data_IF_119003334666
#
_entry.id   IF_119003334666
#
_cell.length_a   1.000
_cell.length_b   1.000
_cell.length_c   1.000
_cell.angle_alpha   90.00
_cell.angle_beta   90.00
_cell.angle_gamma   90.00
#
_symmetry.space_group_name_H-M   'P 1'
#
loop_
_entity.id
_entity.type
_entity.pdbx_description
1 polymer ?
#
# COMPACT_ATOMS: atom_id res chain seq x y z
N UNK A 1 62.54 0.52 -6.34
CA UNK A 1 62.37 -0.76 -7.39
C UNK A 1 61.81 -1.67 -6.30
N UNK A 2 60.82 -1.75 -6.59
CA UNK A 2 59.63 -3.14 -6.12
C UNK A 2 58.84 -3.25 -7.09
N UNK A 3 59.28 -5.02 -7.54
CA UNK A 3 58.42 -5.14 -8.82
C UNK A 3 57.46 -5.98 -8.35
N UNK A 4 56.31 -5.46 -8.23
CA UNK A 4 54.65 -6.31 -8.38
C UNK A 4 54.74 -7.30 -9.40
N UNK A 5 54.86 -8.67 -8.85
CA UNK A 5 54.35 -9.89 -9.86
C UNK A 5 53.03 -9.83 -9.86
N UNK A 6 52.25 -8.80 -10.95
CA UNK A 6 51.49 -9.62 -11.49
C UNK A 6 50.80 -11.20 -11.72
N UNK A 7 50.10 -11.57 -10.81
CA UNK A 7 49.75 -12.97 -10.86
C UNK A 7 48.89 -13.38 -12.36
N UNK A 8 48.93 -13.30 -13.94
CA UNK A 8 48.36 -13.77 -14.54
C UNK A 8 47.60 -14.93 -14.51
N UNK A 9 46.50 -15.28 -14.06
CA UNK A 9 45.62 -16.11 -14.03
C UNK A 9 45.05 -16.44 -15.63
N UNK A 10 45.36 -18.02 -16.08
CA UNK A 10 45.12 -18.24 -17.73
C UNK A 10 43.81 -18.06 -18.13
N UNK A 11 43.66 -17.23 -19.02
CA UNK A 11 42.71 -16.98 -19.84
C UNK A 11 42.60 -18.73 -20.27
N UNK A 12 41.62 -19.58 -19.85
CA UNK A 12 40.68 -20.54 -20.44
C UNK A 12 40.21 -20.41 -22.03
N UNK A 13 41.04 -20.95 -22.44
CA UNK A 13 40.63 -20.65 -24.28
C UNK A 13 39.20 -21.41 -24.23
N UNK A 14 38.64 -20.61 -24.84
CA UNK A 14 37.25 -21.21 -24.92
C UNK A 14 37.44 -22.02 -26.39
N UNK A 15 37.10 -23.55 -25.81
CA UNK A 15 37.31 -24.47 -26.92
C UNK A 15 35.78 -24.25 -27.63
N UNK A 16 35.45 -23.64 -28.61
CA UNK A 16 34.44 -23.74 -29.49
C UNK A 16 34.65 -24.80 -29.87
N UNK A 17 32.84 -25.46 -30.21
CA UNK A 17 33.20 -26.47 -31.00
C UNK A 17 32.73 -26.35 -32.41
N UNK A 18 33.76 -27.30 -33.67
CA UNK A 18 33.50 -26.95 -34.47
C UNK A 18 32.25 -27.35 -35.28
N UNK A 19 31.31 -26.64 -35.36
CA UNK A 19 29.87 -26.90 -36.35
C UNK A 19 29.73 -26.30 -37.11
N UNK A 20 29.85 -27.13 -38.46
CA UNK A 20 30.01 -26.56 -39.80
C UNK A 20 28.38 -26.41 -39.94
N UNK A 21 27.74 -25.39 -40.26
CA UNK A 21 26.19 -24.60 -40.39
C UNK A 21 25.52 -23.93 -39.35
N UNK A 22 24.35 -23.94 -39.28
CA UNK A 22 23.79 -23.39 -38.45
C UNK A 22 23.10 -24.63 -37.18
N UNK A 23 23.35 -24.17 -35.62
CA UNK A 23 23.06 -26.04 -35.00
C UNK A 23 21.71 -25.95 -35.03
N UNK A 24 21.17 -26.78 -34.40
CA UNK A 24 19.97 -27.16 -34.68
C UNK A 24 19.80 -26.89 -32.93
N UNK A 25 20.65 -27.28 -32.13
CA UNK A 25 20.38 -27.16 -30.90
C UNK A 25 21.59 -25.69 -30.24
N UNK A 26 21.05 -24.93 -30.27
CA UNK A 26 22.24 -23.72 -29.99
C UNK A 26 21.98 -23.54 -28.40
N UNK A 27 21.58 -23.84 -28.28
CA UNK A 27 20.78 -23.77 -26.68
C UNK A 27 21.83 -24.56 -26.03
N UNK A 28 22.21 -25.94 -26.81
CA UNK A 28 22.70 -27.06 -25.79
C UNK A 28 24.23 -26.30 -25.26
N UNK A 29 24.96 -26.39 -24.33
CA UNK A 29 26.37 -25.94 -23.95
C UNK A 29 27.39 -27.37 -24.41
N UNK A 30 28.30 -27.21 -25.29
CA UNK A 30 29.03 -28.07 -25.99
C UNK A 30 29.90 -28.96 -24.72
N UNK A 31 29.66 -30.07 -24.47
CA UNK A 31 30.64 -31.01 -23.30
C UNK A 31 32.22 -31.00 -24.10
N UNK A 32 32.81 -29.80 -23.75
CA UNK A 32 34.27 -30.06 -23.84
C UNK A 32 34.92 -30.57 -22.70
N UNK A 33 36.04 -31.18 -23.25
CA UNK A 33 36.60 -32.43 -22.55
C UNK A 33 37.76 -30.94 -21.74
N UNK A 34 37.75 -31.35 -20.49
CA UNK A 34 38.73 -30.60 -19.13
C UNK A 34 40.12 -30.78 -20.53
N UNK A 35 41.00 -29.91 -19.78
CA UNK A 35 42.13 -29.65 -20.05
C UNK A 35 43.30 -30.86 -19.90
N UNK A 36 43.38 -31.49 -19.04
CA UNK A 36 43.85 -32.59 -18.64
C UNK A 36 43.57 -33.78 -18.90
N UNK A 37 41.84 -33.90 -20.32
CA UNK A 37 41.84 -35.21 -20.73
C UNK A 37 42.31 -34.91 -22.06
N UNK A 38 42.70 -33.80 -22.84
CA UNK A 38 43.30 -34.36 -24.58
C UNK A 38 43.87 -34.91 -24.77
N UNK A 39 44.87 -35.49 -24.45
CA UNK A 39 45.52 -36.89 -24.68
C UNK A 39 45.02 -37.94 -24.95
N UNK A 40 44.54 -38.72 -25.10
CA UNK A 40 44.03 -40.04 -25.32
C UNK A 40 42.67 -40.07 -25.10
N UNK A 41 41.88 -39.50 -25.00
CA UNK A 41 39.97 -39.75 -25.01
C UNK A 41 40.27 -40.17 -26.50
N UNK A 42 38.16 -40.73 -26.66
CA UNK A 42 37.85 -40.96 -27.32
C UNK A 42 36.99 -39.23 -28.64
N UNK A 43 38.59 -38.36 -28.53
CA UNK A 43 38.09 -36.94 -29.11
C UNK A 43 37.07 -37.09 -30.32
N UNK A 44 37.81 -37.85 -31.35
CA UNK A 44 37.24 -37.54 -32.87
C UNK A 44 35.76 -38.54 -32.56
N UNK A 45 35.47 -39.09 -32.37
CA UNK A 45 33.93 -39.96 -31.83
C UNK A 45 33.14 -38.65 -31.42
N UNK A 46 33.95 -38.38 -30.17
CA UNK A 46 33.13 -37.00 -29.34
C UNK A 46 32.73 -35.90 -30.34
N UNK A 47 33.60 -35.20 -31.26
CA UNK A 47 33.18 -34.37 -31.93
C UNK A 47 31.92 -34.74 -33.00
N UNK A 48 32.38 -36.02 -34.05
CA UNK A 48 31.56 -36.53 -34.44
C UNK A 48 30.15 -36.60 -34.34
N UNK A 49 29.89 -37.07 -32.50
CA UNK A 49 28.86 -37.60 -32.58
C UNK A 49 28.40 -35.91 -31.70
N UNK A 50 28.68 -34.87 -30.92
CA UNK A 50 27.99 -33.44 -31.35
C UNK A 50 28.03 -32.47 -32.58
N UNK A 51 28.73 -32.55 -33.87
CA UNK A 51 28.31 -32.68 -34.69
C UNK A 51 26.76 -33.30 -35.78
N UNK A 52 26.98 -34.59 -35.36
CA UNK A 52 25.55 -35.21 -35.52
C UNK A 52 24.16 -34.61 -34.67
N UNK A 53 24.65 -34.21 -33.61
CA UNK A 53 23.79 -33.99 -32.80
C UNK A 53 23.29 -32.44 -33.23
N UNK A 54 24.16 -31.69 -33.57
CA UNK A 54 23.82 -30.16 -34.23
C UNK A 54 23.33 -30.08 -35.62
N UNK A 55 23.16 -31.21 -36.57
CA UNK A 55 22.51 -31.26 -37.37
C UNK A 55 21.12 -32.21 -37.25
N UNK A 56 20.61 -32.63 -36.28
CA UNK A 56 20.06 -33.32 -36.25
C UNK A 56 19.66 -35.11 -36.16
N UNK A 57 20.72 -35.46 -36.40
CA UNK A 57 21.02 -36.58 -36.67
C UNK A 57 21.60 -37.43 -35.19
N UNK A 58 20.29 -38.01 -34.77
CA UNK A 58 20.47 -38.15 -33.39
C UNK A 58 20.74 -40.09 -33.15
N UNK A 59 20.48 -40.12 -34.43
CA UNK A 59 21.32 -42.07 -34.40
C UNK A 59 22.71 -41.81 -34.38
N UNK A 60 23.09 -41.25 -35.69
CA UNK A 60 24.74 -40.75 -35.35
C UNK A 60 25.84 -40.48 -34.20
N UNK A 61 24.44 -39.76 -33.52
CA UNK A 61 24.90 -38.66 -32.07
C UNK A 61 25.07 -39.91 -30.93
N UNK A 62 24.21 -40.56 -30.89
CA UNK A 62 24.27 -41.57 -29.86
C UNK A 62 25.37 -42.82 -30.14
N UNK A 63 25.35 -42.97 -31.26
CA UNK A 63 26.44 -44.36 -31.05
C UNK A 63 27.52 -43.63 -30.98
N UNK A 64 27.90 -42.46 -31.65
CA UNK A 64 29.25 -42.05 -31.26
C UNK A 64 29.53 -41.84 -29.81
N UNK A 65 28.78 -41.05 -29.55
CA UNK A 65 28.97 -40.65 -27.60
C UNK A 65 29.00 -42.01 -27.22
N UNK A 66 27.79 -42.94 -27.47
CA UNK A 66 28.70 -44.38 -26.64
C UNK A 66 29.68 -45.12 -27.20
N UNK A 67 29.84 -44.95 -28.11
CA UNK A 67 31.04 -45.88 -28.64
C UNK A 67 32.37 -45.13 -27.89
N UNK A 68 32.33 -43.66 -27.56
CA UNK A 68 33.04 -42.77 -26.89
C UNK A 68 33.61 -43.79 -25.65
N UNK A 69 32.30 -43.68 -24.74
CA UNK A 69 31.64 -43.91 -23.46
C UNK A 69 32.29 -45.67 -22.93
N UNK A 70 31.98 -46.10 -24.14
CA UNK A 70 32.36 -47.64 -24.79
C UNK A 70 33.80 -47.89 -24.06
N UNK A 71 34.60 -46.97 -24.99
CA UNK A 71 35.78 -47.25 -25.48
C UNK A 71 37.34 -46.21 -24.08
N UNK A 72 36.43 -45.66 -23.74
CA UNK A 72 36.70 -44.98 -22.09
C UNK A 72 35.61 -44.04 -21.79
N UNK A 73 35.52 -45.57 -20.73
CA UNK A 73 34.18 -45.23 -19.47
C UNK A 73 34.62 -44.56 -18.68
N UNK A 74 35.76 -43.50 -18.27
CA UNK A 74 35.90 -42.24 -17.59
C UNK A 74 35.68 -40.85 -18.04
N UNK A 75 35.68 -41.30 -19.61
CA UNK A 75 35.03 -39.72 -20.24
C UNK A 75 34.05 -39.38 -20.28
N UNK A 76 33.40 -38.70 -19.05
CA UNK A 76 32.01 -38.15 -18.65
C UNK A 76 32.11 -37.03 -20.01
N UNK A 77 32.31 -36.42 -20.52
CA UNK A 77 32.36 -35.83 -21.42
C UNK A 77 31.13 -36.04 -22.73
N UNK A 78 31.94 -37.33 -22.73
CA UNK A 78 30.36 -38.14 -24.10
C UNK A 78 29.21 -38.72 -23.01
N UNK A 79 29.76 -38.61 -21.68
CA UNK A 79 28.25 -39.20 -21.30
C UNK A 79 26.80 -38.00 -21.21
N UNK A 80 27.78 -36.73 -20.72
CA UNK A 80 27.09 -35.62 -21.17
C UNK A 80 26.38 -35.78 -22.40
N UNK A 81 27.27 -35.81 -23.33
CA UNK A 81 26.55 -35.60 -24.84
C UNK A 81 25.72 -36.24 -25.05
N UNK A 82 25.38 -37.86 -24.52
CA UNK A 82 24.56 -38.32 -24.64
C UNK A 82 23.33 -38.05 -23.54
N UNK A 83 23.12 -37.41 -22.48
CA UNK A 83 22.20 -36.67 -22.14
C UNK A 83 21.96 -35.46 -23.09
N UNK A 84 22.53 -35.08 -23.52
CA UNK A 84 22.09 -33.98 -24.84
C UNK A 84 21.36 -34.75 -26.23
N UNK A 85 21.81 -36.06 -26.19
CA UNK A 85 20.91 -36.39 -27.47
C UNK A 85 19.66 -37.24 -26.49
N UNK A 86 19.62 -37.34 -25.08
CA UNK A 86 17.82 -37.78 -24.86
C UNK A 86 17.59 -36.61 -24.23
N UNK A 87 17.47 -35.92 -24.38
CA UNK A 87 16.73 -34.03 -24.46
C UNK A 87 16.15 -33.88 -25.64
N UNK A 88 17.34 -33.79 -27.21
CA UNK A 88 16.51 -33.80 -28.19
C UNK A 88 15.79 -34.80 -28.48
N UNK A 89 15.53 -36.01 -28.15
CA UNK A 89 14.76 -37.08 -27.94
C UNK A 89 13.20 -36.58 -26.63
N UNK A 90 13.74 -35.81 -26.65
CA UNK A 90 12.20 -35.47 -25.28
C UNK A 90 11.97 -36.64 -24.10
N UNK A 91 13.52 -37.15 -23.66
CA UNK A 91 13.40 -38.04 -22.79
C UNK A 91 14.29 -37.33 -21.55
N UNK A 92 13.45 -36.70 -20.93
CA UNK A 92 13.99 -35.81 -19.65
C UNK A 92 14.85 -36.62 -18.33
N UNK A 93 13.96 -37.64 -18.37
CA UNK A 93 14.03 -38.69 -17.22
C UNK A 93 15.82 -39.15 -17.58
N UNK A 94 15.84 -39.74 -18.98
CA UNK A 94 17.15 -40.75 -19.62
C UNK A 94 18.11 -39.36 -19.36
N UNK A 95 17.79 -38.37 -19.98
CA UNK A 95 18.48 -37.35 -19.38
C UNK A 95 19.38 -37.34 -17.78
N UNK A 96 18.41 -37.00 -17.56
CA UNK A 96 18.65 -36.31 -16.17
C UNK A 96 20.14 -38.22 -15.77
N UNK A 97 19.40 -39.20 -15.70
CA UNK A 97 20.41 -40.62 -15.47
C UNK A 97 22.06 -40.08 -16.51
N UNK A 98 22.12 -39.35 -17.09
CA UNK A 98 23.37 -39.43 -18.50
C UNK A 98 23.88 -38.23 -17.69
N UNK A 99 23.49 -36.87 -17.09
CA UNK A 99 24.07 -36.03 -16.70
C UNK A 99 24.66 -36.23 -15.22
N UNK A 100 23.45 -37.11 -14.24
CA UNK A 100 24.34 -37.55 -13.11
C UNK A 100 25.76 -38.33 -13.12
N UNK A 101 25.46 -39.10 -13.94
CA UNK A 101 26.71 -39.87 -14.31
C UNK A 101 28.06 -39.18 -14.79
N UNK A 102 27.33 -37.93 -15.21
CA UNK A 102 29.00 -37.48 -15.98
C UNK A 102 29.31 -37.12 -14.72
N UNK A 103 28.65 -35.92 -14.14
CA UNK A 103 28.44 -35.13 -12.64
C UNK A 103 29.24 -35.65 -11.54
N UNK A 104 29.51 -37.43 -11.93
CA UNK A 104 29.88 -38.49 -10.68
C UNK A 104 31.28 -38.13 -10.89
N UNK A 105 32.43 -37.84 -11.51
CA UNK A 105 33.60 -37.61 -11.60
C UNK A 105 34.08 -36.28 -11.40
N UNK A 106 33.38 -35.20 -11.43
CA UNK A 106 33.63 -34.06 -11.81
C UNK A 106 32.02 -33.47 -11.39
N UNK A 107 31.58 -32.75 -10.59
CA UNK A 107 30.36 -32.33 -9.57
C UNK A 107 30.48 -30.65 -10.18
N UNK A 108 31.62 -30.36 -10.87
CA UNK A 108 31.75 -28.79 -11.43
C UNK A 108 31.52 -29.27 -12.77
N UNK A 109 31.54 -29.75 -13.39
CA UNK A 109 31.63 -29.98 -14.83
C UNK A 109 30.15 -29.77 -15.55
N UNK A 110 30.39 -27.65 -15.70
CA UNK A 110 29.61 -27.17 -16.39
C UNK A 110 28.29 -27.25 -17.57
N UNK A 111 28.90 -28.13 -18.80
CA UNK A 111 27.93 -28.55 -19.71
C UNK A 111 26.97 -29.68 -18.79
N UNK A 112 27.32 -30.99 -18.43
CA UNK A 112 26.22 -31.36 -17.45
C UNK A 112 25.84 -30.76 -16.45
N UNK A 113 25.85 -29.61 -15.90
CA UNK A 113 25.45 -28.96 -14.90
C UNK A 113 24.38 -28.31 -15.80
N UNK A 114 24.42 -27.60 -16.73
CA UNK A 114 23.90 -27.20 -17.58
C UNK A 114 22.32 -27.88 -18.12
N UNK A 115 23.03 -29.20 -18.73
CA UNK A 115 22.28 -30.13 -19.11
C UNK A 115 21.24 -30.82 -18.44
N UNK A 116 21.74 -30.86 -17.31
CA UNK A 116 20.53 -31.11 -15.86
C UNK A 116 19.78 -30.07 -15.45
N UNK A 117 20.06 -29.27 -15.77
CA UNK A 117 19.23 -28.10 -15.69
C UNK A 117 17.94 -28.38 -16.33
N UNK A 118 18.26 -28.18 -17.99
CA UNK A 118 17.40 -28.73 -19.26
C UNK A 118 16.48 -30.26 -18.89
N UNK A 119 16.83 -31.17 -17.93
CA UNK A 119 16.29 -32.29 -17.83
C UNK A 119 15.27 -31.84 -17.03
N UNK A 120 15.68 -31.18 -15.87
CA UNK A 120 15.00 -30.80 -14.58
C UNK A 120 13.78 -30.19 -15.03
N UNK A 121 13.98 -28.74 -15.37
CA UNK A 121 13.33 -28.10 -16.31
C UNK A 121 11.79 -28.67 -17.01
N UNK A 122 12.88 -29.44 -17.97
CA UNK A 122 11.65 -30.63 -19.28
C UNK A 122 10.62 -32.15 -17.86
N UNK A 123 11.03 -31.88 -16.54
CA UNK A 123 10.18 -32.47 -15.68
C UNK A 123 9.69 -31.76 -14.61
N UNK A 124 9.34 -30.42 -14.66
CA UNK A 124 8.83 -30.17 -13.85
C UNK A 124 9.64 -29.24 -12.45
N UNK A 125 10.97 -29.71 -12.31
CA UNK A 125 11.39 -29.95 -10.82
C UNK A 125 12.06 -28.63 -11.15
N UNK A 126 11.83 -27.56 -11.20
CA UNK A 126 12.31 -26.01 -11.31
C UNK A 126 13.24 -25.45 -10.30
N UNK A 127 13.13 -25.65 -9.26
CA UNK A 127 13.66 -25.20 -8.32
C UNK A 127 15.51 -26.03 -8.31
N UNK A 128 15.35 -27.20 -8.47
CA UNK A 128 16.43 -28.03 -9.04
C UNK A 128 17.03 -27.78 -10.37
N UNK A 129 16.19 -27.22 -11.13
CA UNK A 129 17.10 -26.56 -12.37
C UNK A 129 17.77 -25.46 -12.28
N UNK A 130 16.95 -24.63 -11.52
CA UNK A 130 18.04 -23.27 -11.44
C UNK A 130 19.06 -23.87 -10.32
N UNK A 131 18.68 -24.52 -9.59
CA UNK A 131 20.07 -24.61 -8.86
C UNK A 131 21.58 -25.34 -9.54
N UNK A 132 20.94 -26.10 -10.43
CA UNK A 132 22.12 -26.40 -11.44
C UNK A 132 22.39 -25.62 -12.69
N UNK A 133 21.49 -25.18 -13.02
CA UNK A 133 21.96 -23.89 -13.85
C UNK A 133 23.45 -22.50 -13.08
N UNK A 134 22.50 -22.43 -11.69
CA UNK A 134 24.10 -21.63 -11.08
C UNK A 134 25.17 -21.92 -10.51
N UNK A 135 24.97 -23.46 -10.12
CA UNK A 135 26.24 -23.98 -10.48
C UNK A 135 27.01 -24.49 -11.31
N UNK A 136 25.80 -24.68 -12.92
CA UNK A 136 27.19 -24.17 -14.33
C UNK A 136 27.28 -22.78 -14.37
N UNK A 137 26.80 -21.79 -14.15
CA UNK A 137 26.96 -20.36 -14.66
C UNK A 137 28.59 -20.50 -13.39
N UNK A 138 28.55 -20.75 -12.00
CA UNK A 138 29.78 -20.76 -11.47
C UNK A 138 30.84 -21.59 -11.80
N UNK A 139 30.92 -22.48 -12.47
CA UNK A 139 31.73 -23.23 -12.95
C UNK A 139 32.17 -22.88 -14.22
N UNK A 140 31.66 -22.23 -14.75
CA UNK A 140 32.00 -21.13 -16.10
C UNK A 140 31.39 -20.15 -16.64
N UNK A 141 31.60 -19.06 -15.63
CA UNK A 141 31.22 -17.58 -15.87
C UNK A 141 30.61 -17.40 -17.63
N UNK A 142 31.51 -17.80 -18.59
CA UNK A 142 31.21 -17.62 -19.75
C UNK A 142 30.02 -17.94 -20.14
N UNK A 143 29.30 -18.63 -19.60
CA UNK A 143 27.69 -18.74 -20.23
C UNK A 143 27.08 -18.34 -19.77
N UNK A 144 26.87 -16.78 -20.55
CA UNK A 144 25.93 -15.50 -20.54
C UNK A 144 24.75 -16.03 -20.67
N UNK A 145 24.25 -16.66 -21.97
CA UNK A 145 22.70 -16.85 -22.14
C UNK A 145 22.41 -17.84 -21.25
N UNK A 146 22.92 -18.51 -20.80
CA UNK A 146 22.51 -19.38 -19.22
C UNK A 146 22.03 -18.83 -17.92
N UNK A 147 23.08 -17.31 -17.89
CA UNK A 147 23.12 -16.29 -17.11
C UNK A 147 21.28 -15.56 -16.94
N UNK A 148 21.25 -15.23 -18.25
CA UNK A 148 19.99 -14.44 -18.80
C UNK A 148 18.73 -15.17 -18.37
N UNK A 149 18.66 -16.40 -18.66
CA UNK A 149 17.74 -17.47 -18.49
C UNK A 149 17.41 -17.57 -17.52
N UNK A 150 18.62 -17.70 -16.14
CA UNK A 150 18.58 -18.06 -14.46
C UNK A 150 17.68 -16.69 -14.27
N UNK A 151 17.75 -15.93 -14.84
CA UNK A 151 16.94 -14.07 -14.36
C UNK A 151 15.59 -14.29 -14.80
N UNK A 152 15.60 -14.99 -15.98
CA UNK A 152 13.54 -15.15 -16.46
C UNK A 152 13.33 -16.22 -15.86
N UNK A 153 14.12 -16.78 -15.32
CA UNK A 153 13.17 -18.01 -14.36
C UNK A 153 13.09 -17.51 -12.77
N UNK A 154 13.84 -16.51 -12.50
CA UNK A 154 13.75 -16.38 -11.07
C UNK A 154 12.95 -15.23 -11.13
N UNK A 155 12.53 -14.25 -12.01
CA UNK A 155 11.57 -13.51 -12.23
C UNK A 155 10.33 -14.22 -12.37
N UNK A 156 10.11 -14.92 -13.17
CA UNK A 156 8.50 -15.65 -13.19
C UNK A 156 8.35 -16.39 -11.42
N UNK A 157 9.10 -17.04 -11.47
CA UNK A 157 8.87 -17.43 -9.81
C UNK A 157 8.69 -16.38 -8.96
N UNK A 158 9.17 -15.25 -8.62
CA UNK A 158 8.57 -14.40 -7.73
C UNK A 158 7.38 -13.95 -8.61
N UNK A 159 6.96 -13.93 -9.78
CA UNK A 159 5.75 -13.61 -10.41
C UNK A 159 4.75 -14.58 -9.65
N UNK A 160 4.95 -15.84 -9.71
CA UNK A 160 3.79 -16.80 -9.40
C UNK A 160 4.04 -17.22 -8.06
N UNK A 161 4.72 -16.66 -6.69
CA UNK A 161 4.43 -16.23 -5.67
C UNK A 161 3.87 -14.84 -5.33
N UNK A 162 4.18 -13.55 -5.63
CA UNK A 162 3.32 -12.89 -5.46
C UNK A 162 1.36 -12.94 -5.73
N UNK A 163 1.51 -14.13 -6.88
CA UNK A 163 -0.10 -13.98 -7.36
C UNK A 163 -0.75 -15.30 -6.23
N UNK A 164 0.13 -15.91 -6.11
CA UNK A 164 -0.27 -16.77 -4.77
C UNK A 164 -0.70 -15.95 -3.49
N UNK A 165 0.21 -15.20 -3.03
CA UNK A 165 0.29 -14.43 -1.47
C UNK A 165 -0.83 -13.35 -2.13
N UNK A 166 -1.26 -12.66 -3.01
CA UNK A 166 -1.95 -12.09 -2.87
C UNK A 166 -3.79 -12.95 -2.98
N UNK A 167 -3.71 -13.67 -4.13
CA UNK A 167 -4.92 -14.67 -3.62
C UNK A 167 -5.13 -15.53 -2.14
N UNK A 168 -3.97 -15.53 -1.60
CA UNK A 168 -3.73 -15.94 -0.08
C UNK A 168 -4.63 -14.64 0.57
N UNK A 169 -4.23 -13.85 0.29
CA UNK A 169 -4.62 -12.52 1.11
C UNK A 169 -6.03 -12.01 1.20
N UNK A 170 -6.31 -12.41 -0.08
CA UNK A 170 -7.66 -12.50 -0.52
C UNK A 170 -8.65 -12.94 0.27
N UNK A 171 -8.29 -14.62 0.38
CA UNK A 171 -8.87 -15.33 0.86
C UNK A 171 -8.70 -15.43 2.18
N UNK A 172 -8.40 -14.41 2.89
CA UNK A 172 -7.64 -14.32 4.29
C UNK A 172 -7.13 -15.42 4.88
N UNK A 173 -6.28 -16.10 3.84
CA UNK A 173 -5.10 -16.81 4.27
C UNK A 173 -4.10 -16.28 4.85
N UNK A 174 -4.21 -15.43 5.54
CA UNK A 174 -2.52 -14.40 5.87
C UNK A 174 -1.64 -15.28 6.09
N UNK A 175 -1.47 -16.04 6.74
CA UNK A 175 -0.15 -16.94 7.11
C UNK A 175 0.53 -17.42 5.73
N UNK A 176 -0.46 -17.75 4.81
CA UNK A 176 0.02 -19.17 3.27
C UNK A 176 0.57 -17.59 2.92
N UNK A 177 -0.25 -16.21 2.66
CA UNK A 177 0.25 -15.21 1.93
C UNK A 177 1.72 -14.41 2.44
N UNK A 178 1.94 -14.26 3.38
CA UNK A 178 2.86 -14.18 4.57
C UNK A 178 4.36 -14.89 3.81
N UNK A 179 4.25 -16.60 3.99
CA UNK A 179 4.86 -17.26 3.66
C UNK A 179 5.43 -16.96 2.04
N UNK A 180 4.46 -16.99 1.20
CA UNK A 180 4.22 -16.67 -0.30
C UNK A 180 5.25 -15.58 -0.45
N UNK A 181 4.80 -13.99 -0.16
CA UNK A 181 5.96 -13.00 0.14
C UNK A 181 7.68 -13.60 0.77
N UNK A 182 7.65 -14.13 1.43
CA UNK A 182 8.94 -14.61 2.01
C UNK A 182 9.72 -14.95 0.93
N UNK A 183 9.60 -16.52 0.51
CA UNK A 183 9.36 -17.13 -0.51
C UNK A 183 9.97 -16.21 -1.90
N UNK A 184 9.05 -14.88 -2.07
CA UNK A 184 9.34 -13.74 -3.18
C UNK A 184 10.73 -13.50 -2.92
N UNK A 185 10.72 -12.60 -1.55
CA UNK A 185 11.81 -12.21 -1.55
C UNK A 185 12.88 -12.65 -0.79
N UNK A 186 13.19 -14.06 -0.79
CA UNK A 186 13.85 -14.41 -0.74
C UNK A 186 15.03 -14.66 -2.00
N UNK A 187 14.33 -14.18 -3.41
CA UNK A 187 14.85 -14.15 -4.58
C UNK A 187 14.81 -12.97 -4.86
N UNK A 188 14.03 -12.39 -4.53
CA UNK A 188 14.77 -10.69 -4.82
C UNK A 188 14.56 -9.80 -3.03
N UNK A 189 16.10 -10.10 -2.77
CA UNK A 189 15.72 -9.40 -1.38
C UNK A 189 15.92 -7.68 -1.41
N UNK A 190 16.06 -7.32 -2.49
CA UNK A 190 16.27 -5.77 -2.82
C UNK A 190 14.98 -5.09 -3.56
N UNK A 191 13.45 -5.94 -3.37
CA UNK A 191 12.37 -5.61 -3.92
C UNK A 191 11.99 -4.73 -2.93
N UNK A 192 11.46 -3.24 -2.61
CA UNK A 192 10.73 -2.15 -2.23
C UNK A 192 9.67 -2.75 -2.23
N UNK A 193 8.94 -3.04 -3.14
CA UNK A 193 7.58 -3.48 -3.49
C UNK A 193 7.09 -5.10 -2.63
N UNK A 194 8.74 -6.07 -2.57
CA UNK A 194 7.71 -7.29 -1.85
C UNK A 194 7.43 -6.93 -0.25
N UNK A 195 8.37 -6.14 0.38
CA UNK A 195 8.98 -5.86 1.80
C UNK A 195 7.20 -4.77 1.81
N UNK A 196 6.77 -3.63 1.18
CA UNK A 196 5.30 -3.08 1.05
C UNK A 196 4.39 -4.16 1.01
N UNK A 197 4.68 -5.18 0.39
CA UNK A 197 3.16 -6.13 1.10
C UNK A 197 3.03 -6.62 1.40
N UNK A 198 4.31 -7.31 2.14
CA UNK A 198 4.42 -8.12 3.24
C UNK A 198 3.86 -7.00 4.42
N UNK A 199 4.64 -5.64 4.47
CA UNK A 199 3.66 -5.21 5.90
C UNK A 199 2.40 -5.02 6.08
N UNK A 200 1.69 -5.02 4.68
CA UNK A 200 0.52 -5.27 4.93
C UNK A 200 -0.14 -6.26 5.21
N UNK A 201 0.63 -7.70 5.09
CA UNK A 201 0.22 -8.65 5.53
C UNK A 201 0.31 -9.01 6.87
N UNK A 202 0.95 -8.14 7.49
CA UNK A 202 2.08 -8.14 8.94
C UNK A 202 0.92 -7.40 9.50
N UNK A 203 0.51 -6.27 8.94
CA UNK A 203 -0.65 -5.31 10.12
C UNK A 203 -1.61 -6.13 10.05
N UNK A 204 -2.63 -7.00 8.80
CA UNK A 204 -3.64 -7.60 8.92
C UNK A 204 -3.13 -8.34 10.09
N UNK A 205 -2.45 -9.41 9.98
CA UNK A 205 -2.20 -10.12 10.85
C UNK A 205 -1.87 -9.77 12.72
N UNK A 206 -1.83 -8.29 12.84
CA UNK A 206 -1.65 -8.20 14.16
C UNK A 206 -0.33 -8.62 14.24
N UNK A 207 0.52 -8.54 13.41
CA UNK A 207 2.23 -8.51 13.44
C UNK A 207 2.45 -7.22 13.15
N UNK A 208 2.23 -6.35 14.19
CA UNK A 208 2.48 -4.78 13.69
C UNK A 208 4.10 -3.95 14.11
N UNK A 209 4.95 -5.14 14.60
CA UNK A 209 6.48 -5.34 14.78
C UNK A 209 7.06 -5.25 13.44
N UNK A 210 6.75 -6.51 13.09
CA UNK A 210 7.22 -6.92 11.60
C UNK A 210 6.41 -6.21 11.04
N UNK A 211 5.36 -5.98 10.57
CA UNK A 211 4.32 -4.56 9.74
C UNK A 211 5.76 -3.40 9.79
N UNK A 212 6.15 -3.00 10.88
CA UNK A 212 6.87 -1.86 10.66
C UNK A 212 8.46 -1.82 10.37
N UNK A 213 9.18 -2.85 10.42
CA UNK A 213 10.30 -3.34 10.40
C UNK A 213 10.23 -3.40 8.55
N UNK A 214 9.51 -4.52 7.95
CA UNK A 214 9.35 -4.46 6.73
C UNK A 214 8.71 -2.89 5.68
N UNK A 215 7.95 -2.16 6.13
CA UNK A 215 7.57 -1.12 5.73
C UNK A 215 8.71 -0.04 6.22
N UNK A 216 9.51 0.38 7.14
CA UNK A 216 10.80 0.87 7.07
C UNK A 216 11.56 0.47 5.75
N UNK A 217 11.71 -1.16 6.08
CA UNK A 217 13.25 -1.65 4.99
C UNK A 217 12.02 -1.17 3.70
N UNK A 218 11.29 -0.87 2.90
CA UNK A 218 10.73 -0.84 1.71
C UNK A 218 11.19 0.93 1.62
N UNK A 219 10.87 1.70 2.49
CA UNK A 219 11.56 3.10 2.45
C UNK A 219 12.73 3.44 2.36
N UNK A 220 13.64 2.13 3.29
CA UNK A 220 15.16 2.44 2.92
C UNK A 220 15.87 2.32 1.47
N UNK A 221 15.09 1.07 0.93
CA UNK A 221 15.49 0.88 -0.34
C UNK A 221 15.36 1.87 -2.02
N UNK A 222 13.80 2.44 -0.67
CA UNK A 222 13.41 3.29 -2.28
C UNK A 222 12.92 4.98 -1.07
N UNK A 223 13.53 5.68 -0.92
CA UNK A 223 13.22 6.66 -0.28
C UNK A 223 12.33 8.03 -0.61
N UNK A 224 12.20 7.94 -1.90
CA UNK A 224 11.53 8.79 -2.84
C UNK A 224 9.98 8.46 -3.48
N UNK A 225 9.65 6.93 -3.04
CA UNK A 225 8.48 6.86 -3.25
C UNK A 225 7.38 6.67 -2.48
N UNK A 226 6.32 7.58 -2.38
CA UNK A 226 5.83 7.79 -1.08
C UNK A 226 4.69 6.99 -1.03
N UNK A 227 4.29 5.67 -1.61
CA UNK A 227 3.92 4.10 -1.55
C UNK A 227 4.64 4.14 -0.18
N UNK A 228 6.10 3.94 0.07
CA UNK A 228 6.89 3.35 1.12
C UNK A 228 6.42 4.42 2.27
N UNK A 229 6.51 5.33 2.41
CA UNK A 229 5.91 6.21 3.83
C UNK A 229 4.36 5.98 3.78
N UNK A 230 3.50 5.64 2.98
CA UNK A 230 2.14 5.37 3.25
C UNK A 230 1.98 4.33 4.13
N UNK A 231 3.21 3.12 3.57
CA UNK A 231 2.78 1.51 4.88
C UNK A 231 3.08 2.02 5.75
N UNK A 232 4.43 3.26 6.28
CA UNK A 232 4.79 3.17 7.48
C UNK A 232 3.14 3.77 8.33
N UNK A 233 3.41 4.84 7.68
CA UNK A 233 1.94 5.35 8.06
C UNK A 233 0.46 5.01 8.69
N UNK A 234 0.47 3.75 7.45
CA UNK A 234 -0.54 2.78 7.91
C UNK A 234 -0.70 2.14 9.30
N UNK A 235 0.74 1.70 9.32
CA UNK A 235 1.55 0.84 10.38
C UNK A 235 1.13 1.45 11.65
N UNK A 236 1.46 2.54 11.70
CA UNK A 236 1.63 3.61 12.78
C UNK A 236 0.18 3.93 13.33
N UNK A 237 -0.63 4.53 12.09
CA UNK A 237 -2.64 4.55 12.16
C UNK A 237 -2.76 2.91 13.31
N UNK A 238 -2.24 1.89 12.39
CA UNK A 238 -3.45 0.61 13.10
C UNK A 238 -2.48 0.32 14.37
N UNK A 239 -1.63 0.64 15.12
CA UNK A 239 -0.64 0.73 15.88
C UNK A 239 -1.94 1.54 17.22
N UNK A 240 -2.19 3.07 17.03
CA UNK A 240 -3.13 3.94 17.21
C UNK A 240 -2.26 5.07 17.47
N UNK A 241 -0.96 5.09 16.90
CA UNK A 241 0.15 6.45 16.99
C UNK A 241 -0.74 7.78 15.90
N UNK A 242 -1.61 8.08 15.99
CA UNK A 242 -1.94 8.68 15.20
C UNK A 242 -1.61 10.30 15.02
N UNK A 243 -0.53 10.63 15.56
CA UNK A 243 0.03 11.94 15.36
C UNK A 243 1.45 11.10 14.56
N UNK A 244 2.13 9.70 14.97
CA UNK A 244 3.22 9.89 14.30
C UNK A 244 2.81 9.30 12.56
N UNK A 245 1.40 8.96 12.69
CA UNK A 245 0.12 8.68 10.80
C UNK A 245 0.64 10.31 10.25
N UNK A 246 0.01 11.18 10.96
CA UNK A 246 0.03 12.13 10.51
C UNK A 246 1.37 13.23 10.03
N UNK A 247 2.40 12.44 10.47
CA UNK A 247 3.80 13.34 10.34
C UNK A 247 4.19 12.41 8.67
N UNK A 248 3.81 11.15 9.01
CA UNK A 248 4.67 10.12 7.99
C UNK A 248 3.99 10.43 6.25
N UNK A 249 2.05 10.68 6.61
CA UNK A 249 1.27 11.06 5.49
C UNK A 249 1.66 12.69 4.98
N UNK A 250 2.19 13.21 6.37
CA UNK A 250 2.55 14.56 5.01
C UNK A 250 3.55 14.48 4.59
N UNK A 251 4.78 13.46 5.07
CA UNK A 251 5.62 13.37 4.44
C UNK A 251 5.63 12.80 3.16
N UNK A 252 4.89 11.57 2.78
CA UNK A 252 4.56 11.22 1.86
C UNK A 252 3.31 12.23 0.44
N UNK A 253 2.53 12.53 0.97
CA UNK A 253 1.88 14.00 -0.04
C UNK A 253 2.88 14.88 0.29
N UNK A 254 3.98 15.31 0.48
CA UNK A 254 4.82 16.12 0.32
C UNK A 254 5.63 15.64 -0.72
N UNK A 255 5.58 14.35 -1.19
CA UNK A 255 6.59 14.29 -2.35
C UNK A 255 5.19 13.87 -3.94
N UNK A 256 4.55 13.28 -3.59
CA UNK A 256 3.67 13.43 -4.78
C UNK A 256 2.22 13.35 -3.64
N UNK A 257 1.58 14.90 -4.37
CA UNK A 257 -0.17 15.33 -3.68
C UNK A 257 -0.87 14.03 -3.63
N UNK A 258 -1.98 13.81 -2.71
CA UNK A 258 -3.06 12.44 -2.66
C UNK A 258 -4.01 12.93 -1.65
N UNK A 259 -5.16 13.50 -2.39
CA UNK A 259 -6.50 14.49 -1.72
C UNK A 259 -6.97 12.94 -0.58
N UNK A 260 -6.52 11.51 -0.79
CA UNK A 260 -7.70 10.61 -0.32
C UNK A 260 -6.62 10.59 1.05
N UNK A 261 -5.42 10.75 1.21
CA UNK A 261 -4.11 11.15 1.95
C UNK A 261 -4.23 12.35 3.11
N UNK A 262 -4.84 13.29 2.36
CA UNK A 262 -5.07 14.54 2.80
C UNK A 262 -6.27 14.33 3.82
N UNK A 263 -7.65 14.00 3.36
CA UNK A 263 -8.53 13.61 4.02
C UNK A 263 -8.53 12.24 4.91
N UNK A 264 -7.22 11.52 5.43
CA UNK A 264 -6.95 11.13 6.08
C UNK A 264 -6.56 11.27 7.17
N UNK A 265 -5.66 12.39 7.13
CA UNK A 265 -4.76 13.28 7.73
C UNK A 265 -5.59 14.52 8.77
N UNK A 266 -6.53 14.69 7.81
CA UNK A 266 -7.64 15.58 8.58
C UNK A 266 -8.75 14.77 9.13
N UNK A 267 -8.74 13.04 9.01
CA UNK A 267 -9.95 12.51 10.24
C UNK A 267 -8.78 12.47 11.10
N UNK A 268 -7.61 11.72 10.93
CA UNK A 268 -7.04 11.55 11.85
C UNK A 268 -6.30 12.92 12.96
N UNK A 269 -6.20 14.12 12.65
CA UNK A 269 -6.26 14.92 13.50
C UNK A 269 -7.60 15.25 14.31
N UNK A 270 -9.06 15.39 13.18
CA UNK A 270 -9.92 15.38 14.29
C UNK A 270 -10.03 14.50 15.55
N UNK A 271 -9.74 13.15 15.20
CA UNK A 271 -9.97 11.94 16.08
C UNK A 271 -8.88 12.75 17.61
N UNK A 272 -7.50 13.12 17.00
CA UNK A 272 -7.20 13.43 18.42
C UNK A 272 -7.51 14.60 18.91
N UNK A 273 -7.99 15.78 17.93
CA UNK A 273 -8.34 17.01 18.63
C UNK A 273 -9.79 16.81 19.71
N UNK A 274 -10.63 15.39 18.84
CA UNK A 274 -12.07 15.67 19.87
C UNK A 274 -11.46 14.63 21.05
N UNK A 275 -10.66 13.83 20.82
CA UNK A 275 -10.29 13.28 22.49
C UNK A 275 -9.74 13.98 23.09
N UNK A 276 -9.17 15.37 22.84
CA UNK A 276 -8.59 16.19 23.91
C UNK A 276 -9.89 17.24 24.37
N UNK A 277 -10.92 16.75 23.87
CA UNK A 277 -11.95 18.11 23.98
C UNK A 277 -12.91 17.15 25.79
N UNK A 278 -13.41 18.20 26.38
CA UNK A 278 -13.48 18.27 27.53
C UNK A 278 -15.14 16.78 27.58
N UNK A 279 -14.70 16.20 28.64
CA UNK A 279 -15.96 15.17 28.80
C UNK A 279 -17.41 15.67 28.44
N UNK A 280 -17.80 16.96 29.07
CA UNK A 280 -18.91 17.54 28.61
C UNK A 280 -19.06 17.47 27.14
N UNK A 281 -18.28 17.78 26.40
CA UNK A 281 -18.08 18.14 25.20
C UNK A 281 -18.40 16.81 24.06
N UNK A 282 -17.54 15.95 24.54
CA UNK A 282 -17.76 14.54 23.83
C UNK A 282 -18.88 14.21 24.03
N UNK A 283 -19.41 14.02 25.67
CA UNK A 283 -21.11 13.75 25.45
C UNK A 283 -22.54 14.77 24.90
N UNK A 284 -22.02 15.85 24.10
CA UNK A 284 -23.46 16.18 23.76
C UNK A 284 -24.03 15.35 22.27
N UNK A 285 -23.70 14.64 21.59
CA UNK A 285 -24.17 14.02 20.83
C UNK A 285 -24.96 13.03 21.26
N UNK A 286 -25.24 12.58 22.47
CA UNK A 286 -25.90 11.28 23.50
C UNK A 286 -26.77 12.51 24.07
N UNK A 287 -26.48 14.01 24.33
CA UNK A 287 -27.53 13.72 25.40
C UNK A 287 -29.12 14.38 25.23
N UNK A 288 -29.99 13.59 26.23
CA UNK A 288 -31.12 14.18 25.83
C UNK A 288 -31.60 15.23 25.40
N UNK A 289 -31.01 16.37 25.91
CA UNK A 289 -31.42 17.99 25.70
C UNK A 289 -29.83 18.40 25.60
N UNK A 290 -29.58 19.81 24.93
CA UNK A 290 -27.98 19.98 24.94
C UNK A 290 -28.65 21.80 25.70
N UNK A 291 -27.83 21.79 26.95
CA UNK A 291 -27.88 23.02 27.14
C UNK A 291 -26.99 24.09 26.55
N UNK A 292 -27.44 25.46 27.26
CA UNK A 292 -26.62 26.84 26.09
C UNK A 292 -25.16 26.80 26.33
N UNK A 293 -24.35 26.35 27.10
CA UNK A 293 -23.45 26.06 27.23
C UNK A 293 -22.73 24.56 26.18
N UNK A 294 -23.21 23.52 25.71
CA UNK A 294 -23.00 22.63 24.93
C UNK A 294 -23.48 23.01 23.18
N UNK A 295 -24.35 23.91 23.15
CA UNK A 295 -24.60 24.83 21.83
C UNK A 295 -23.30 25.31 22.01
N UNK A 296 -23.23 26.33 22.68
CA UNK A 296 -21.68 27.55 22.40
C UNK A 296 -21.18 26.79 22.00
N UNK A 297 -20.26 25.51 22.74
CA UNK A 297 -19.30 25.02 22.60
C UNK A 297 -19.14 23.85 21.14
N UNK A 298 -20.51 23.35 20.79
CA UNK A 298 -20.75 23.18 18.94
C UNK A 298 -20.18 24.23 18.36
N UNK A 299 -20.91 25.03 18.83
CA UNK A 299 -20.98 26.12 17.43
C UNK A 299 -19.22 26.40 17.49
N UNK A 300 -18.91 27.05 18.51
CA UNK A 300 -17.51 27.72 18.74
C UNK A 300 -16.50 26.52 18.26
N UNK A 301 -16.36 25.48 18.42
CA UNK A 301 -15.42 24.59 17.91
C UNK A 301 -15.41 24.08 16.23
N UNK A 302 -16.86 23.98 15.68
CA UNK A 302 -17.25 23.88 14.67
C UNK A 302 -16.92 24.95 13.73
N UNK A 303 -17.28 26.05 14.17
CA UNK A 303 -17.20 27.18 13.40
C UNK A 303 -16.60 28.37 14.13
N UNK A 304 -15.02 27.76 14.37
CA UNK A 304 -14.81 28.89 14.94
C UNK A 304 -13.33 29.43 13.63
N UNK A 305 -13.25 29.30 12.41
CA UNK A 305 -13.21 30.02 11.42
C UNK A 305 -14.22 31.20 10.85
N UNK A 306 -15.46 30.65 11.06
CA UNK A 306 -16.14 31.50 10.70
C UNK A 306 -16.51 32.56 11.68
N UNK A 307 -16.78 32.02 12.83
CA UNK A 307 -16.39 32.97 14.50
C UNK A 307 -15.84 34.19 14.48
N UNK A 308 -13.84 34.09 14.02
CA UNK A 308 -13.13 34.55 13.71
C UNK A 308 -13.03 35.94 12.66
N UNK A 309 -13.90 35.49 12.04
CA UNK A 309 -13.90 36.54 10.99
C UNK A 309 -14.91 37.08 10.79
N UNK A 310 -16.05 37.21 11.91
CA UNK A 310 -17.55 37.57 12.71
C UNK A 310 -17.06 39.39 12.67
N UNK A 311 -18.12 40.31 12.17
CA UNK A 311 -17.63 41.24 13.16
C UNK A 311 -17.77 41.39 14.33
N UNK A 312 -17.38 41.96 15.09
CA UNK A 312 -17.04 42.06 16.64
C UNK A 312 -17.83 42.73 17.02
N UNK A 313 -19.05 42.58 17.89
CA UNK A 313 -20.29 42.75 18.70
C UNK A 313 -19.37 43.75 19.85
N UNK A 314 -20.26 44.28 20.67
CA UNK A 314 -20.00 44.78 21.57
C UNK A 314 -19.93 43.45 22.43
N UNK A 315 -18.57 43.24 23.24
CA UNK A 315 -18.61 42.22 24.19
C UNK A 315 -19.27 42.40 24.90
N UNK A 316 -20.84 42.14 25.08
CA UNK A 316 -21.36 41.67 26.96
C UNK A 316 -20.46 41.03 28.13
N UNK A 317 -20.65 42.22 29.07
CA UNK A 317 -20.14 41.01 30.41
C UNK A 317 -20.62 40.35 30.48
N UNK A 318 -20.24 39.06 30.86
CA UNK A 318 -21.24 37.75 31.46
C UNK A 318 -20.48 37.58 32.52
N UNK A 319 -21.10 37.61 33.55
CA UNK A 319 -21.04 37.62 35.22
C UNK A 319 -21.45 36.11 35.42
N UNK A 320 -22.06 35.26 34.87
CA UNK A 320 -21.67 33.56 35.28
C UNK A 320 -21.26 32.64 34.39
N UNK A 321 -20.41 32.76 33.82
CA UNK A 321 -19.47 31.73 33.14
C UNK A 321 -17.93 31.61 33.61
N UNK A 322 -17.71 32.48 34.61
CA UNK A 322 -16.13 32.03 35.28
C UNK A 322 -15.98 30.61 35.38
N UNK A 323 -14.93 29.64 35.86
CA UNK A 323 -14.98 28.32 35.98
C UNK A 323 -16.12 27.50 35.06
N UNK A 324 -16.50 27.96 34.37
CA UNK A 324 -17.52 27.06 33.46
C UNK A 324 -16.51 26.20 32.06
N UNK A 325 -16.85 24.83 31.58
CA UNK A 325 -15.61 24.50 30.72
C UNK A 325 -16.19 24.88 29.45
N UNK A 326 -17.12 25.55 29.32
CA UNK A 326 -17.50 26.34 28.19
C UNK A 326 -17.35 27.49 27.56
N UNK A 327 -16.55 28.48 28.66
CA UNK A 327 -16.21 29.48 29.04
C UNK A 327 -15.55 30.31 27.64
N UNK A 328 -14.77 29.76 27.04
CA UNK A 328 -14.15 29.93 26.03
C UNK A 328 -15.02 30.24 24.63
N UNK A 329 -15.95 29.17 24.31
CA UNK A 329 -16.54 29.00 23.35
C UNK A 329 -17.98 29.75 23.07
N UNK A 330 -18.35 30.28 24.72
CA UNK A 330 -19.39 31.08 25.46
C UNK A 330 -18.98 32.77 24.73
N UNK A 331 -17.69 32.96 25.29
CA UNK A 331 -17.17 34.35 24.54
C UNK A 331 -17.35 34.64 23.37
N UNK A 332 -16.66 33.39 22.46
CA UNK A 332 -16.18 33.39 21.35
C UNK A 332 -17.81 33.48 20.18
N UNK A 333 -18.98 33.06 20.87
CA UNK A 333 -19.94 32.86 20.38
C UNK A 333 -20.98 34.33 20.72
N UNK A 334 -20.59 34.81 21.57
CA UNK A 334 -21.41 35.81 22.25
C UNK A 334 -21.25 36.93 21.40
N UNK A 335 -19.07 36.94 21.71
CA UNK A 335 -18.69 38.56 20.33
C UNK A 335 -19.27 38.50 18.85
N UNK A 336 -19.33 37.14 18.33
CA UNK A 336 -19.74 37.51 16.95
C UNK A 336 -21.28 37.58 17.01
N UNK A 337 -21.97 37.52 18.09
CA UNK A 337 -23.51 37.63 18.14
C UNK A 337 -24.76 36.75 17.59
N UNK A 338 -23.66 35.84 18.21
CA UNK A 338 -24.42 33.87 17.35
C UNK A 338 -25.45 33.64 19.07
N UNK A 339 -24.92 33.67 20.11
CA UNK A 339 -25.64 33.63 21.11
C UNK A 339 -25.93 34.95 21.89
N UNK A 340 -26.77 35.29 22.81
CA UNK A 340 -26.97 36.83 23.87
C UNK A 340 -26.55 36.27 25.39
N UNK A 341 -26.34 37.10 25.70
CA UNK A 341 -26.61 36.79 27.17
C UNK A 341 -27.90 37.55 27.51
N UNK A 342 -28.78 36.83 28.66
CA UNK A 342 -29.64 37.64 29.12
C UNK A 342 -29.99 39.26 29.61
N UNK A 343 -30.70 39.80 29.67
CA UNK A 343 -30.71 41.49 30.15
C UNK A 343 -30.20 41.67 31.60
N UNK A 344 -29.88 40.83 32.45
CA UNK A 344 -29.28 40.66 33.53
C UNK A 344 -28.16 40.44 33.39
N UNK A 345 -27.23 40.58 32.57
CA UNK A 345 -25.93 40.38 32.05
C UNK A 345 -25.31 38.52 32.78
N UNK A 346 -26.31 37.57 32.27
CA UNK A 346 -26.20 35.99 32.71
C UNK A 346 -26.33 35.45 31.44
N UNK A 347 -25.50 34.69 30.97
CA UNK A 347 -25.89 33.73 30.00
C UNK A 347 -26.59 32.17 29.98
N UNK A 348 -26.48 32.30 31.17
CA UNK A 348 -27.45 30.83 31.92
C UNK A 348 -26.56 29.36 31.24
N UNK A 349 -25.40 28.87 31.57
CA UNK A 349 -24.66 28.01 30.81
C UNK A 349 -25.44 26.63 30.81
N UNK A 350 -26.46 26.36 31.83
CA UNK A 350 -26.98 25.30 32.23
C UNK A 350 -28.84 25.00 31.74
N UNK A 351 -29.00 26.26 31.13
CA UNK A 351 -30.60 26.14 30.41
C UNK A 351 -30.38 25.80 29.50
N UNK A 352 -31.55 25.39 29.47
CA UNK A 352 -31.55 23.67 28.19
C UNK A 352 -32.31 24.73 26.97
N UNK A 353 -31.88 24.52 26.24
CA UNK A 353 -31.91 24.78 24.58
C UNK A 353 -33.02 24.21 23.88
N UNK A 354 -34.38 25.11 23.96
CA UNK A 354 -35.54 25.09 22.61
C UNK A 354 -35.23 25.36 21.32
N UNK A 355 -36.29 24.73 20.71
CA UNK A 355 -35.92 24.46 18.99
C UNK A 355 -36.17 26.20 18.58
N UNK A 356 -37.14 26.84 19.37
CA UNK A 356 -37.13 28.29 18.90
C UNK A 356 -35.60 28.89 19.34
N UNK A 357 -34.70 28.87 20.79
CA UNK A 357 -33.61 29.26 20.64
C UNK A 357 -32.34 28.48 19.57
N UNK A 358 -32.22 27.22 19.15
CA UNK A 358 -31.40 27.01 18.15
C UNK A 358 -31.52 27.75 16.67
N UNK A 359 -32.87 27.99 16.42
CA UNK A 359 -33.50 28.69 15.40
C UNK A 359 -32.76 30.06 15.18
N UNK A 360 -32.65 30.43 16.74
CA UNK A 360 -32.42 32.13 16.63
C UNK A 360 -30.83 31.96 16.14
N UNK A 361 -29.83 31.11 17.42
CA UNK A 361 -28.98 30.93 16.79
C UNK A 361 -28.36 30.86 15.35
N UNK A 362 -28.90 29.65 14.80
CA UNK A 362 -28.73 28.98 13.53
C UNK A 362 -29.04 30.58 11.94
N UNK A 363 -30.10 31.01 12.72
CA UNK A 363 -30.50 32.60 11.48
C UNK A 363 -29.23 33.13 11.75
N UNK A 364 -28.57 33.44 12.82
CA UNK A 364 -27.32 34.31 12.79
C UNK A 364 -26.22 33.87 12.18
N UNK A 365 -25.80 32.18 12.44
CA UNK A 365 -24.83 32.12 11.78
C UNK A 365 -25.60 32.22 10.32
N UNK A 366 -26.17 31.75 9.83
CA UNK A 366 -26.87 31.73 8.53
C UNK A 366 -26.48 33.61 7.80
N UNK A 367 -26.95 34.08 8.61
CA UNK A 367 -26.64 35.55 8.16
C UNK A 367 -25.15 36.00 7.66
N UNK A 368 -24.33 35.22 8.89
CA UNK A 368 -23.20 35.95 8.58
C UNK A 368 -22.48 34.56 7.36
N UNK A 369 -22.60 33.51 7.35
CA UNK A 369 -22.53 33.03 5.95
C UNK A 369 -23.20 33.55 4.60
N UNK A 370 -24.01 34.30 4.87
CA UNK A 370 -24.65 34.74 3.66
C UNK A 370 -24.00 36.15 3.23
N UNK A 371 -23.18 36.61 4.30
CA UNK A 371 -22.54 38.44 4.60
C UNK A 371 -21.45 37.90 3.32
N UNK A 372 -20.20 36.02 3.62
CA UNK A 372 -19.29 36.08 2.97
C UNK A 372 -20.03 35.26 1.32
N UNK A 373 -21.48 34.94 1.48
CA UNK A 373 -21.82 34.21 -0.10
C UNK A 373 -23.53 34.57 -0.23
N UNK A 374 -23.28 35.37 -0.81
CA UNK A 374 -24.67 36.00 -0.93
C UNK A 374 -25.73 35.34 -2.26
N UNK A 375 -25.00 34.87 -2.84
CA UNK A 375 -25.78 34.28 -4.01
C UNK A 375 -26.17 32.80 -3.86
N UNK A 376 -25.21 32.12 -3.34
CA UNK A 376 -25.60 30.47 -2.20
C UNK A 376 -27.46 30.92 -1.45
N UNK A 377 -27.07 32.14 -0.55
CA UNK A 377 -27.59 32.06 0.18
C UNK A 377 -29.14 32.83 0.17
N UNK A 378 -29.57 33.13 -1.68
CA UNK A 378 -30.58 33.43 -1.99
C UNK A 378 -31.68 32.36 -2.20
N UNK A 379 -30.95 31.24 -2.13
CA UNK A 379 -32.05 30.17 -2.34
C UNK A 379 -33.21 29.97 -1.12
N UNK A 380 -32.33 30.45 -0.17
CA UNK A 380 -33.04 30.04 1.42
C UNK A 380 -33.41 31.61 1.88
N UNK A 381 -32.65 32.78 1.22
CA UNK A 381 -33.47 34.08 2.34
C UNK A 381 -34.70 34.80 1.58
N UNK A 382 -35.55 34.17 0.28
CA UNK A 382 -36.19 34.40 -0.10
C UNK A 382 -37.62 33.89 0.31
N UNK A 383 -37.47 32.44 0.30
CA UNK A 383 -38.13 31.29 0.76
C UNK A 383 -39.06 31.53 2.52
N UNK A 384 -40.20 31.07 2.50
CA UNK A 384 -41.03 31.16 3.44
C UNK A 384 -41.66 30.08 4.39
N UNK A 385 -40.95 29.05 4.65
CA UNK A 385 -41.76 27.69 5.31
C UNK A 385 -42.92 28.11 5.97
N UNK A 386 -44.21 27.84 6.13
CA UNK A 386 -45.08 27.68 6.87
C UNK A 386 -45.22 26.44 7.98
N UNK A 387 -45.74 26.53 8.85
CA UNK A 387 -46.12 25.82 9.80
C UNK A 387 -47.49 25.78 10.66
N UNK A 388 -48.00 24.33 10.96
CA UNK A 388 -49.40 24.62 11.79
C UNK A 388 -49.04 25.21 13.14
N UNK A 389 -48.25 25.16 13.71
CA UNK A 389 -48.25 25.80 15.14
C UNK A 389 -47.43 27.08 15.26
N UNK A 390 -46.43 27.64 14.70
CA UNK A 390 -46.10 28.82 14.23
C UNK A 390 -46.67 29.74 13.20
N UNK A 391 -47.21 31.16 14.22
CA UNK A 391 -47.82 32.35 13.15
C UNK A 391 -46.88 33.19 12.93
N UNK A 392 -47.31 33.62 11.46
CA UNK A 392 -46.28 34.47 10.66
C UNK A 392 -45.70 35.66 11.65
N UNK A 393 -46.90 36.13 12.37
CA UNK A 393 -46.65 37.57 13.45
C UNK A 393 -45.96 37.00 14.77
N UNK A 394 -45.19 35.76 15.04
CA UNK A 394 -44.48 35.07 16.30
C UNK A 394 -43.03 35.53 15.96
N UNK A 395 -42.34 36.48 17.09
CA UNK A 395 -40.93 36.84 17.08
C UNK A 395 -39.80 35.61 16.18
N UNK A 396 -40.14 34.63 16.76
CA UNK A 396 -39.31 33.54 16.35
C UNK A 396 -39.30 32.87 14.75
N UNK A 397 -40.72 33.09 14.02
CA UNK A 397 -40.79 32.58 12.89
C UNK A 397 -40.04 33.02 11.92
N UNK A 398 -39.78 34.47 11.47
CA UNK A 398 -38.64 34.55 10.53
C UNK A 398 -37.54 33.19 10.99
N UNK A 399 -36.66 33.11 12.19
CA UNK A 399 -35.54 32.34 12.27
C UNK A 399 -35.93 31.07 12.15
N UNK A 400 -37.42 30.47 12.69
CA UNK A 400 -37.55 28.93 12.37
C UNK A 400 -37.14 28.59 10.95
N UNK A 401 -38.18 29.94 10.29
CA UNK A 401 -38.70 29.43 8.78
C UNK A 401 -37.07 29.40 7.71
N UNK A 402 -36.28 30.62 8.32
CA UNK A 402 -34.84 30.14 7.58
C UNK A 402 -34.01 29.20 8.01
N UNK A 403 -34.25 28.67 9.47
CA UNK A 403 -33.23 27.65 9.77
C UNK A 403 -33.71 26.37 9.29
N UNK A 404 -34.99 25.69 8.68
CA UNK A 404 -35.49 25.21 8.27
C UNK A 404 -35.75 24.60 6.53
N UNK A 405 -35.82 26.38 6.26
CA UNK A 405 -35.28 26.38 4.49
C UNK A 405 -34.03 25.83 4.28
N UNK A 406 -32.97 26.47 5.28
CA UNK A 406 -31.51 25.97 4.72
C UNK A 406 -31.41 24.72 4.86
N UNK A 407 -31.92 24.00 5.64
CA UNK A 407 -32.05 22.60 6.24
C UNK A 407 -31.15 22.61 6.79
N UNK A 408 -31.32 23.17 8.46
CA UNK A 408 -30.15 23.32 9.09
C UNK A 408 -31.25 22.67 10.35
N UNK A 409 -32.54 22.75 10.58
CA UNK A 409 -33.22 22.49 10.89
C UNK A 409 -34.46 21.60 10.10
N UNK A 410 -34.88 20.74 11.19
CA UNK A 410 -36.25 20.02 10.35
C UNK A 410 -37.48 20.08 10.67
N UNK A 411 -38.60 19.71 9.99
CA UNK A 411 -40.25 19.90 11.05
C UNK A 411 -40.42 18.60 11.44
N UNK A 412 -41.10 18.35 12.34
CA UNK A 412 -41.56 16.87 12.97
C UNK A 412 -42.62 16.39 11.75
N UNK A 413 -42.76 15.12 11.61
CA UNK A 413 -44.16 14.09 11.11
C UNK A 413 -45.17 15.08 10.88
N UNK A 414 -45.70 15.50 11.66
CA UNK A 414 -46.64 15.91 11.37
C UNK A 414 -46.61 18.02 10.78
N UNK A 415 -45.38 18.09 10.44
CA UNK A 415 -45.52 19.73 10.05
C UNK A 415 -44.92 20.22 11.12
N UNK A 416 -45.22 20.31 11.74
CA UNK A 416 -45.09 21.18 13.33
C UNK A 416 -43.27 21.67 13.33
N UNK A 417 -43.37 22.80 14.06
CA UNK A 417 -42.21 23.26 14.77
C UNK A 417 -41.52 22.74 16.08
N UNK A 418 -42.39 23.00 17.01
CA UNK A 418 -42.29 22.74 18.25
C UNK A 418 -41.34 23.76 19.05
N UNK A 419 -42.03 25.39 19.14
CA UNK A 419 -41.10 26.30 19.49
C UNK A 419 -40.50 26.04 20.98
N UNK A 420 -40.91 25.39 21.60
CA UNK A 420 -40.43 25.09 23.20
C UNK A 420 -40.07 23.67 23.29
N UNK A 421 -39.88 22.79 22.46
CA UNK A 421 -39.44 21.21 22.79
C UNK A 421 -37.89 21.59 22.58
N UNK A 422 -37.37 20.95 24.35
CA UNK A 422 -36.15 20.72 24.04
C UNK A 422 -35.16 20.32 22.51
N UNK A 423 -33.88 21.01 22.41
CA UNK A 423 -33.37 20.12 21.34
C UNK A 423 -31.93 18.99 21.85
N UNK A 424 -32.39 17.95 21.27
CA UNK A 424 -31.17 16.86 21.51
C UNK A 424 -30.04 16.98 21.20
N UNK A 425 -29.23 16.27 21.52
CA UNK A 425 -27.63 16.20 21.08
C UNK A 425 -27.88 15.70 19.71
N UNK A 426 -27.93 14.76 19.31
CA UNK A 426 -28.21 14.67 17.93
C UNK A 426 -28.81 16.00 17.20
N UNK A 427 -30.02 16.14 17.64
CA UNK A 427 -30.24 17.53 16.63
C UNK A 427 -29.58 18.80 16.79
N UNK A 428 -29.26 19.04 17.60
CA UNK A 428 -28.06 20.01 18.27
C UNK A 428 -26.72 20.08 16.99
N UNK A 429 -25.98 18.80 16.98
CA UNK A 429 -24.35 18.36 16.36
C UNK A 429 -24.61 18.57 14.67
N UNK A 430 -26.05 17.67 14.10
CA UNK A 430 -26.62 17.66 12.99
C UNK A 430 -26.79 19.31 12.49
N UNK A 431 -27.39 19.91 13.33
CA UNK A 431 -27.52 21.59 12.66
C UNK A 431 -26.54 22.15 12.73
N UNK A 432 -25.27 22.40 13.59
CA UNK A 432 -24.07 22.66 13.49
C UNK A 432 -23.88 22.25 12.29
N UNK A 433 -23.16 20.69 12.06
CA UNK A 433 -22.32 20.37 10.94
C UNK A 433 -23.30 21.01 9.65
N UNK A 434 -24.67 20.90 9.58
CA UNK A 434 -25.05 21.79 8.64
C UNK A 434 -25.09 23.21 8.41
N UNK A 435 -24.64 23.65 9.49
CA UNK A 435 -24.01 25.10 9.55
C UNK A 435 -22.49 25.42 8.30
N UNK A 436 -21.57 24.29 9.52
CA UNK A 436 -20.52 24.19 8.65
C UNK A 436 -20.18 23.94 7.41
N UNK A 437 -20.85 23.14 7.08
CA UNK A 437 -20.98 22.65 5.55
C UNK A 437 -21.26 23.91 4.51
N UNK A 438 -22.34 24.72 4.79
CA UNK A 438 -22.47 25.45 4.03
C UNK A 438 -21.53 27.02 4.14
N UNK A 439 -20.99 27.00 5.57
CA UNK A 439 -19.79 27.77 5.88
C UNK A 439 -18.55 27.54 5.02
N UNK A 440 -18.47 26.16 4.19
CA UNK A 440 -17.50 25.87 4.09
C UNK A 440 -16.63 26.43 2.22
N UNK A 441 -15.60 26.62 2.02
CA UNK A 441 -15.18 26.96 0.89
C UNK A 441 -15.49 26.03 -0.60
N UNK A 442 -15.79 25.03 -0.42
CA UNK A 442 -15.71 24.18 -0.99
C UNK A 442 -17.19 23.70 -1.22
N UNK A 443 -17.63 24.57 -2.29
CA UNK A 443 -18.50 23.96 -3.17
C UNK A 443 -17.96 22.59 -3.74
N UNK A 444 -18.93 21.56 -3.58
CA UNK A 444 -18.88 20.11 -4.33
C UNK A 444 -19.46 20.26 -5.86
#
# INVERSE_FOLDING_TARGET
MLLSAASCAPKTAVVTAPVAGAARFPEFVYPAPPAGMAGRVPLERHLTGWNALQSGDLRTADRSFAAAVKEAPGFYPAEAGLGYVALARKDARAALAHFDRALAPDATYAPALAGRGEALLSLGNREQALASFQAAVSADPSLTALGSRIEVLRFREVQEEVAAARKASEAGRLPEARAAYERALARSPQSPFLYRELSAVDRREGNMAAALEHAQKASALEPNDPRNLIAIAETYEAQGEMAKAIDVYGAAVALEPNPAIDARIDALAETIAFAAMPPEYRSIETAPSVTRAQLAALVGVRLDALLKRAPRGNAAIISDTRGNWAAPWILSVTRAGIMDAYPNHTFQPNAVVRRGDLAMAASRVLSLIAAEKPAAAAAWRSARRRFPDLSQGHLSYPAASLAVQAGVMTTLEDGSFQLSRPVTGAEAVAAVKKLDELSSRTGR
#
